data_IF_046069250942
#
_entry.id   IF_046069250942
#
_cell.length_a   1.000
_cell.length_b   1.000
_cell.length_c   1.000
_cell.angle_alpha   90.00
_cell.angle_beta   90.00
_cell.angle_gamma   90.00
#
_symmetry.space_group_name_H-M   'P 1'
#
loop_
_entity.id
_entity.type
_entity.pdbx_description
1 polymer ?
#
# COMPACT_ATOMS: atom_id res chain seq x y z
N UNK A 1 10.65 38.40 53.35
CA UNK A 1 10.96 36.92 52.15
C UNK A 1 10.31 36.86 51.48
N UNK A 2 10.94 37.02 49.87
CA UNK A 2 9.97 36.81 48.75
C UNK A 2 9.69 35.73 48.24
N UNK A 3 8.41 35.01 47.99
CA UNK A 3 8.50 33.76 46.93
C UNK A 3 8.35 33.65 45.74
N UNK A 4 9.05 33.77 44.81
CA UNK A 4 9.10 33.99 43.46
C UNK A 4 8.69 32.41 42.41
N UNK A 5 7.36 32.64 42.08
CA UNK A 5 7.44 31.41 40.71
C UNK A 5 8.18 30.47 39.90
N UNK A 6 7.57 29.58 40.11
CA UNK A 6 7.66 28.82 38.65
C UNK A 6 6.50 27.97 38.40
N UNK A 7 5.94 28.37 37.47
CA UNK A 7 4.66 28.24 36.40
C UNK A 7 5.97 26.99 35.40
N UNK A 8 5.38 25.70 35.27
CA UNK A 8 5.79 24.78 34.60
C UNK A 8 5.36 24.52 33.16
N UNK A 9 5.49 25.07 32.21
CA UNK A 9 4.92 25.03 30.71
C UNK A 9 5.40 23.50 30.53
N UNK A 10 4.36 22.79 30.05
CA UNK A 10 4.84 21.49 29.66
C UNK A 10 4.71 21.80 28.08
N UNK A 11 6.04 21.44 27.35
CA UNK A 11 6.41 21.31 26.27
C UNK A 11 5.80 19.96 26.22
N UNK A 12 4.86 19.76 25.04
CA UNK A 12 4.30 18.58 24.26
C UNK A 12 5.27 18.42 23.45
N UNK A 13 6.40 17.60 23.70
CA UNK A 13 7.25 16.91 22.56
C UNK A 13 6.79 16.30 21.56
N UNK A 14 6.29 16.50 20.42
CA UNK A 14 5.69 15.98 19.16
C UNK A 14 6.34 14.50 18.87
N UNK A 15 5.72 13.25 18.89
CA UNK A 15 5.87 12.22 18.61
C UNK A 15 6.96 11.53 17.19
N UNK A 16 7.89 11.08 17.33
CA UNK A 16 9.10 10.51 16.60
C UNK A 16 8.73 10.82 15.10
N UNK A 17 7.53 9.48 15.16
CA UNK A 17 6.63 9.17 13.91
C UNK A 17 6.61 10.90 12.89
N UNK A 18 6.16 11.69 13.92
CA UNK A 18 5.16 13.01 13.07
C UNK A 18 6.57 13.98 12.34
N UNK A 19 7.61 13.60 12.83
CA UNK A 19 8.61 14.45 12.07
C UNK A 19 9.06 13.78 11.23
N UNK A 20 9.29 12.61 11.14
CA UNK A 20 9.56 11.81 9.63
C UNK A 20 8.99 12.08 8.52
N UNK A 21 7.32 11.79 9.09
CA UNK A 21 6.62 12.06 7.79
C UNK A 21 6.61 13.66 7.51
N UNK A 22 6.47 14.77 8.00
CA UNK A 22 6.93 16.07 7.61
C UNK A 22 7.88 16.22 6.93
N UNK A 23 9.38 15.36 7.28
CA UNK A 23 10.38 15.36 6.25
C UNK A 23 10.39 15.09 5.10
N UNK A 24 10.01 13.46 5.01
CA UNK A 24 9.83 13.06 3.83
C UNK A 24 8.82 14.11 2.67
N UNK A 25 7.38 15.01 3.28
CA UNK A 25 6.92 15.65 2.35
C UNK A 25 7.77 17.10 1.69
N UNK A 26 8.87 17.56 2.33
CA UNK A 26 9.80 18.13 2.40
C UNK A 26 10.91 17.67 1.06
N UNK A 27 11.43 16.62 1.31
CA UNK A 27 12.19 16.11 0.06
C UNK A 27 12.22 16.56 -1.14
N UNK A 28 13.14 16.82 -1.74
CA UNK A 28 13.66 16.86 -3.13
C UNK A 28 13.30 15.48 -3.87
N UNK A 29 12.97 15.68 -4.90
CA UNK A 29 12.93 14.37 -5.63
C UNK A 29 14.21 13.18 -5.82
N UNK A 30 14.93 13.82 -6.02
CA UNK A 30 16.42 12.88 -5.71
C UNK A 30 16.30 12.49 -4.39
N UNK A 31 16.33 12.90 -3.64
CA UNK A 31 16.54 12.12 -2.07
C UNK A 31 15.45 11.27 -1.63
N UNK A 32 14.10 11.65 -2.19
CA UNK A 32 13.34 10.93 -2.25
C UNK A 32 13.42 9.40 -3.58
N UNK A 33 13.86 9.66 -4.39
CA UNK A 33 15.02 8.01 -5.50
C UNK A 33 15.98 7.63 -4.58
N UNK A 34 17.18 8.58 -3.92
CA UNK A 34 17.99 8.24 -3.17
C UNK A 34 16.96 7.16 -1.76
N UNK A 35 16.58 7.84 -1.03
CA UNK A 35 16.07 7.29 0.05
C UNK A 35 14.82 5.98 -0.33
N UNK A 36 14.01 5.62 -2.04
CA UNK A 36 13.78 4.43 -2.22
C UNK A 36 14.46 3.59 -2.75
N UNK A 37 15.76 3.80 -3.20
CA UNK A 37 16.50 3.06 -3.46
C UNK A 37 17.87 2.14 -2.20
N UNK A 38 17.90 3.07 -1.45
CA UNK A 38 18.20 2.45 -0.13
C UNK A 38 17.62 1.74 1.06
N UNK A 39 16.31 1.74 0.65
CA UNK A 39 15.23 1.04 1.40
C UNK A 39 14.89 0.05 0.98
N UNK A 40 15.48 -0.21 -0.54
CA UNK A 40 14.70 -1.06 -1.24
C UNK A 40 15.09 -2.55 -1.12
N UNK A 41 14.44 -3.58 -1.36
CA UNK A 41 15.01 -4.91 -0.91
C UNK A 41 15.05 -5.74 -2.50
N UNK A 42 15.95 -6.11 -2.93
CA UNK A 42 15.39 -7.29 -4.06
C UNK A 42 15.08 -8.43 -3.89
N UNK A 43 14.06 -9.12 -5.09
CA UNK A 43 13.71 -10.17 -4.52
C UNK A 43 13.23 -10.73 -6.18
N UNK A 44 14.08 -11.84 -6.59
CA UNK A 44 13.58 -12.52 -8.28
C UNK A 44 12.40 -12.33 -8.56
N UNK A 45 11.70 -13.00 -7.86
CA UNK A 45 10.26 -12.85 -8.38
C UNK A 45 9.47 -11.26 -8.92
N UNK A 46 9.87 -10.27 -7.76
CA UNK A 46 9.24 -8.93 -7.78
C UNK A 46 9.78 -8.14 -9.31
N UNK A 47 11.21 -8.87 -9.16
CA UNK A 47 12.47 -7.86 -10.95
C UNK A 47 11.43 -9.00 -11.75
N UNK A 48 11.18 -10.22 -11.68
CA UNK A 48 10.92 -10.92 -13.26
C UNK A 48 9.18 -10.49 -13.03
N UNK A 49 8.76 -10.39 -12.40
CA UNK A 49 7.27 -9.82 -12.72
C UNK A 49 6.98 -8.81 -13.23
N UNK A 50 7.84 -7.62 -12.15
CA UNK A 50 8.01 -6.60 -13.35
C UNK A 50 8.52 -6.13 -14.81
N UNK A 51 9.82 -6.84 -14.84
CA UNK A 51 10.31 -6.80 -15.95
C UNK A 51 9.22 -7.26 -16.97
N UNK A 52 9.19 -8.30 -16.85
CA UNK A 52 8.49 -9.52 -17.75
C UNK A 52 6.96 -9.99 -18.38
N UNK A 53 6.27 -9.43 -17.23
CA UNK A 53 4.85 -9.27 -17.06
C UNK A 53 4.04 -7.83 -16.88
N UNK A 54 4.44 -6.84 -16.18
CA UNK A 54 3.85 -5.48 -16.12
C UNK A 54 4.29 -3.95 -17.02
N UNK A 55 5.78 -4.41 -17.27
CA UNK A 55 6.74 -3.84 -18.31
C UNK A 55 5.78 -3.84 -20.21
N UNK A 56 5.84 -5.02 -20.12
CA UNK A 56 4.92 -5.42 -21.10
C UNK A 56 3.38 -4.69 -21.46
N UNK A 57 2.89 -5.41 -20.15
CA UNK A 57 1.14 -5.31 -19.96
C UNK A 57 1.39 -3.63 -20.00
N UNK A 58 2.19 -2.66 -19.77
CA UNK A 58 2.09 -1.10 -19.84
C UNK A 58 2.26 -0.75 -21.62
N UNK A 59 3.68 -1.38 -21.52
CA UNK A 59 3.61 -1.07 -23.33
C UNK A 59 2.22 -1.35 -24.13
N UNK A 60 1.92 -2.43 -23.87
CA UNK A 60 0.93 -2.73 -24.44
C UNK A 60 -0.34 -2.70 -24.76
N UNK A 61 -1.13 -1.97 -23.17
CA UNK A 61 -1.98 -1.39 -22.98
C UNK A 61 -2.34 -0.57 -24.31
N UNK A 62 -3.74 -0.72 -24.79
CA UNK A 62 -4.55 -0.56 -26.09
C UNK A 62 -5.06 1.08 -25.24
N UNK A 63 -5.27 1.93 -26.80
CA UNK A 63 -5.67 3.50 -26.56
C UNK A 63 -6.68 3.63 -25.36
N UNK A 64 -7.32 2.26 -24.79
CA UNK A 64 -8.18 2.32 -23.37
C UNK A 64 -7.25 3.01 -22.09
N UNK A 65 -6.91 4.13 -22.44
CA UNK A 65 -6.08 4.51 -20.67
C UNK A 65 -6.48 3.65 -19.72
N UNK A 66 -5.53 3.64 -18.87
CA UNK A 66 -5.62 2.91 -17.51
C UNK A 66 -6.05 3.77 -16.56
N UNK A 67 -7.24 3.92 -15.87
CA UNK A 67 -7.81 4.80 -14.89
C UNK A 67 -7.44 4.72 -13.35
N UNK A 68 -7.23 3.46 -13.38
CA UNK A 68 -6.63 2.53 -11.75
C UNK A 68 -5.82 1.41 -11.89
N UNK A 69 -5.15 1.83 -10.87
CA UNK A 69 -3.89 1.06 -10.58
C UNK A 69 -4.28 0.17 -9.03
N UNK A 70 -3.89 -1.01 -9.59
CA UNK A 70 -3.85 -1.97 -7.92
C UNK A 70 -2.08 -2.04 -7.98
N UNK A 71 -1.73 -2.18 -6.59
CA UNK A 71 -0.03 -1.61 -6.30
C UNK A 71 -0.68 -2.45 -4.56
N UNK A 72 0.29 -3.93 -4.68
CA UNK A 72 0.15 -4.75 -3.39
C UNK A 72 1.15 -6.09 -3.82
N UNK A 73 0.63 -6.80 -2.64
CA UNK A 73 0.94 -8.26 -2.63
C UNK A 73 0.34 -9.11 -3.63
N UNK A 74 0.28 -10.27 -2.77
CA UNK A 74 -0.99 -11.51 -3.36
C UNK A 74 -2.11 -11.27 -3.46
N UNK A 75 -2.20 -10.10 -2.43
CA UNK A 75 -3.91 -9.88 -2.15
C UNK A 75 -4.68 -9.38 -3.57
N UNK A 76 -3.81 -8.24 -3.86
CA UNK A 76 -4.27 -7.61 -5.23
C UNK A 76 -3.65 -8.53 -6.35
N UNK A 77 -2.94 -9.19 -6.21
CA UNK A 77 -2.21 -10.04 -7.52
C UNK A 77 -3.74 -11.11 -7.85
N UNK A 78 -4.08 -11.85 -6.83
CA UNK A 78 -5.43 -12.72 -6.99
C UNK A 78 -6.37 -12.13 -7.44
N UNK A 79 -6.41 -11.07 -7.81
CA UNK A 79 -7.67 -10.24 -8.86
C UNK A 79 -7.42 -11.04 -10.22
N UNK A 80 -6.46 -10.95 -10.49
CA UNK A 80 -6.01 -11.35 -12.19
C UNK A 80 -6.31 -13.49 -11.83
N UNK A 81 -6.53 -13.77 -10.75
CA UNK A 81 -6.94 -15.78 -10.93
C UNK A 81 -7.97 -15.58 -10.01
N UNK A 82 -7.94 -16.15 -9.04
CA UNK A 82 -8.90 -15.91 -8.16
C UNK A 82 -9.98 -15.36 -8.16
N UNK A 83 -10.40 -14.08 -8.33
CA UNK A 83 -11.13 -12.87 -8.34
C UNK A 83 -11.29 -12.23 -10.32
N UNK A 84 -10.54 -13.34 -10.78
CA UNK A 84 -10.56 -12.87 -12.40
C UNK A 84 -11.70 -12.35 -13.21
N UNK A 85 -12.74 -12.91 -12.78
CA UNK A 85 -14.22 -12.90 -13.02
C UNK A 85 -15.22 -11.37 -12.04
N UNK A 86 -14.41 -10.89 -11.30
CA UNK A 86 -15.42 -9.81 -10.55
C UNK A 86 -14.77 -7.86 -11.52
N UNK A 87 -15.29 -7.23 -10.70
CA UNK A 87 -15.13 -6.02 -11.13
C UNK A 87 -13.97 -5.54 -11.56
N UNK A 88 -12.97 -5.93 -10.35
CA UNK A 88 -11.59 -5.52 -10.13
C UNK A 88 -10.80 -6.57 -10.84
N UNK A 89 -10.92 -8.02 -11.25
CA UNK A 89 -10.28 -8.57 -11.78
C UNK A 89 -10.66 -8.36 -13.74
N UNK A 90 -11.42 -8.19 -14.07
CA UNK A 90 -12.49 -8.26 -15.55
C UNK A 90 -12.65 -7.10 -15.73
N UNK A 91 -12.58 -5.36 -15.19
CA UNK A 91 -12.79 -4.79 -15.71
C UNK A 91 -11.34 -4.26 -16.61
N UNK A 92 -12.14 -3.00 -17.70
CA UNK A 92 -10.79 -2.92 -18.57
C UNK A 92 -10.03 -1.28 -17.81
N UNK A 93 -9.31 -1.06 -18.51
CA UNK A 93 -8.52 0.18 -17.58
C UNK A 93 -7.94 0.09 -16.29
N UNK A 94 -8.09 -1.09 -15.97
CA UNK A 94 -7.22 -1.52 -14.52
C UNK A 94 -5.92 -1.85 -14.62
N UNK A 95 -4.80 -1.59 -14.57
CA UNK A 95 -3.68 -1.56 -14.27
C UNK A 95 -3.26 -2.72 -13.11
N UNK A 96 -3.48 -4.01 -13.06
CA UNK A 96 -2.82 -4.64 -11.56
C UNK A 96 -1.35 -5.31 -11.65
N UNK A 97 -0.70 -4.55 -10.98
CA UNK A 97 0.65 -4.52 -9.87
C UNK A 97 0.91 -5.59 -8.46
N UNK A 98 -0.13 -6.34 -8.66
CA UNK A 98 -0.08 -7.02 -7.60
C UNK A 98 1.11 -7.86 -7.94
N UNK A 99 2.14 -8.45 -6.51
CA UNK A 99 3.18 -9.40 -6.49
C UNK A 99 2.97 -10.58 -5.40
N UNK A 100 3.05 -11.73 -5.56
CA UNK A 100 3.20 -12.44 -4.61
C UNK A 100 3.84 -12.97 -3.57
N UNK A 101 3.30 -12.73 -2.01
CA UNK A 101 4.79 -12.77 -1.05
C UNK A 101 5.55 -11.37 -1.54
N UNK A 102 5.50 -10.33 -2.35
CA UNK A 102 5.87 -8.87 -1.98
C UNK A 102 6.08 -8.58 -0.61
N UNK A 103 7.03 -7.96 0.28
CA UNK A 103 6.56 -7.00 1.28
C UNK A 103 6.96 -5.56 0.91
N UNK A 104 6.60 -4.97 1.78
CA UNK A 104 6.70 -3.65 1.49
C UNK A 104 8.16 -2.89 0.80
N UNK A 105 9.74 -3.35 1.56
CA UNK A 105 11.00 -3.06 0.83
C UNK A 105 11.14 -3.36 -0.76
N UNK A 106 10.13 -5.09 -1.10
CA UNK A 106 9.96 -5.30 -2.91
C UNK A 106 9.59 -4.59 -3.46
N UNK A 107 8.53 -3.97 -2.74
CA UNK A 107 7.83 -3.07 -3.70
C UNK A 107 8.60 -1.36 -4.11
N UNK A 108 8.91 -1.10 -2.77
CA UNK A 108 10.08 -0.15 -3.52
C UNK A 108 11.16 -0.31 -4.48
N UNK A 109 11.56 -1.56 -4.33
CA UNK A 109 12.74 -2.30 -5.01
C UNK A 109 11.81 -2.04 -6.50
N UNK A 110 10.61 -2.19 -7.00
CA UNK A 110 10.46 -2.19 -7.97
C UNK A 110 9.34 -0.74 -8.86
N UNK A 111 9.52 0.14 -7.73
CA UNK A 111 9.53 1.53 -8.16
C UNK A 111 10.62 1.80 -8.96
N UNK A 112 11.76 1.82 -7.59
CA UNK A 112 13.36 2.08 -7.73
C UNK A 112 13.26 1.67 -9.75
N UNK A 113 13.03 0.12 -10.03
CA UNK A 113 13.20 -0.07 -11.55
C UNK A 113 12.47 0.55 -12.65
N UNK A 114 11.62 1.55 -12.30
CA UNK A 114 10.93 2.12 -12.85
C UNK A 114 9.17 2.27 -13.00
N UNK A 115 8.78 0.89 -12.37
CA UNK A 115 7.47 0.77 -12.47
C UNK A 115 6.56 1.96 -12.42
N UNK A 116 6.46 2.73 -11.30
CA UNK A 116 5.88 3.85 -11.41
C UNK A 116 6.29 5.25 -12.46
N UNK A 117 7.50 4.90 -12.78
CA UNK A 117 7.81 5.83 -13.93
C UNK A 117 7.10 5.46 -15.05
N UNK A 118 6.52 4.19 -15.93
CA UNK A 118 6.38 3.42 -16.54
C UNK A 118 4.59 3.54 -16.85
N UNK A 119 4.29 3.30 -15.53
CA UNK A 119 2.45 3.59 -15.19
C UNK A 119 2.04 4.67 -15.15
N UNK A 120 2.82 5.74 -15.21
CA UNK A 120 2.99 7.41 -15.12
C UNK A 120 2.39 7.64 -16.98
N UNK A 121 3.16 7.11 -17.63
CA UNK A 121 2.99 7.17 -19.04
C UNK A 121 1.19 7.21 -19.14
N UNK A 122 0.38 6.21 -18.38
CA UNK A 122 -0.93 6.93 -18.90
C UNK A 122 -1.57 7.74 -18.20
N UNK A 123 -1.89 9.03 -18.90
CA UNK A 123 -2.36 10.27 -18.65
C UNK A 123 -3.79 10.12 -17.93
N UNK A 124 -4.72 9.01 -17.63
CA UNK A 124 -6.21 9.01 -17.25
C UNK A 124 -5.76 8.11 -15.74
N UNK A 125 -5.04 8.18 -15.24
CA UNK A 125 -4.78 7.19 -14.08
C UNK A 125 -5.28 8.15 -12.85
N UNK A 126 -6.89 7.71 -12.72
CA UNK A 126 -7.61 8.67 -11.31
C UNK A 126 -7.23 8.16 -10.21
N UNK A 127 -7.27 6.97 -10.13
CA UNK A 127 -7.43 5.98 -8.75
C UNK A 127 -5.96 5.20 -8.77
N UNK A 128 -5.27 4.89 -7.38
CA UNK A 128 -4.44 4.27 -7.24
C UNK A 128 -5.06 3.51 -5.57
N UNK A 129 -5.13 1.91 -5.88
CA UNK A 129 -5.29 1.37 -4.50
C UNK A 129 -4.07 0.19 -4.56
N UNK A 130 -3.78 0.79 -2.75
CA UNK A 130 -3.05 -0.22 -2.02
C UNK A 130 -3.18 -0.88 -1.34
N UNK A 131 -2.58 -2.35 -1.08
CA UNK A 131 -2.40 -3.16 -0.07
C UNK A 131 -1.16 -3.84 -0.16
N UNK A 132 -0.35 -3.66 1.01
CA UNK A 132 0.78 -3.62 1.23
C UNK A 132 1.36 -3.96 2.57
N UNK A 133 2.00 -4.49 3.48
CA UNK A 133 2.69 -4.97 4.50
C UNK A 133 2.08 -6.20 5.51
N UNK A 134 0.68 -6.63 4.64
CA UNK A 134 0.68 -8.35 4.68
C UNK A 134 2.32 -9.22 4.92
N UNK A 135 2.54 -9.48 3.91
CA UNK A 135 3.71 -10.41 4.26
C UNK A 135 4.78 -9.71 5.04
N UNK A 136 4.68 -8.67 5.47
CA UNK A 136 5.88 -8.52 6.55
C UNK A 136 5.47 -8.63 7.97
N UNK A 137 4.29 -9.53 8.21
CA UNK A 137 3.52 -10.01 8.77
C UNK A 137 4.23 -11.45 9.31
N UNK A 138 5.25 -11.74 9.52
CA UNK A 138 6.01 -13.21 9.52
C UNK A 138 5.79 -13.85 10.40
N UNK A 139 5.50 -13.38 11.89
CA UNK A 139 5.37 -14.05 12.94
C UNK A 139 4.62 -13.51 14.19
N UNK A 140 4.44 -14.28 14.96
CA UNK A 140 3.16 -13.83 15.48
C UNK A 140 3.97 -13.12 16.95
N UNK A 141 3.35 -12.33 17.48
CA UNK A 141 3.48 -10.75 18.49
C UNK A 141 4.74 -10.01 18.03
N UNK A 142 4.49 -9.87 16.77
CA UNK A 142 5.14 -8.91 15.68
C UNK A 142 4.24 -7.98 15.00
N UNK A 143 3.70 -6.61 14.89
CA UNK A 143 3.33 -5.84 14.10
C UNK A 143 4.44 -5.02 12.94
N UNK A 144 4.20 -4.30 12.36
CA UNK A 144 4.86 -3.33 11.64
C UNK A 144 6.16 -2.57 12.20
N UNK A 145 7.07 -2.28 12.22
CA UNK A 145 8.16 -2.05 12.54
C UNK A 145 8.50 -0.79 12.17
N UNK A 146 9.36 0.39 12.81
CA UNK A 146 9.47 1.68 12.61
C UNK A 146 9.58 2.00 11.36
N UNK A 147 11.23 1.14 10.87
CA UNK A 147 11.18 0.84 9.50
C UNK A 147 10.51 0.99 7.84
N UNK A 148 9.58 -0.12 8.10
CA UNK A 148 8.51 -0.99 7.75
C UNK A 148 7.94 0.21 7.36
N UNK A 149 7.14 1.03 8.23
CA UNK A 149 6.40 2.19 8.64
C UNK A 149 6.89 3.56 7.66
N UNK A 150 8.31 3.60 7.85
CA UNK A 150 8.82 4.50 7.12
C UNK A 150 9.21 4.40 5.31
N UNK A 151 9.44 2.65 5.33
CA UNK A 151 9.02 2.47 3.84
C UNK A 151 7.90 2.42 3.55
N UNK A 152 6.63 2.05 4.09
CA UNK A 152 5.50 2.70 3.80
C UNK A 152 5.09 3.81 3.28
N UNK A 153 5.58 4.65 3.76
CA UNK A 153 5.14 6.20 3.55
C UNK A 153 6.17 6.98 2.24
N UNK A 154 7.41 6.00 2.09
CA UNK A 154 7.81 6.03 0.78
C UNK A 154 7.03 6.12 -0.48
N UNK A 155 6.37 4.66 -0.30
CA UNK A 155 5.22 4.24 -1.46
C UNK A 155 4.62 5.50 -1.65
N UNK A 156 3.70 6.12 -0.60
CA UNK A 156 2.92 6.80 -0.73
C UNK A 156 3.01 8.19 -1.24
N UNK A 157 4.19 8.57 -1.19
CA UNK A 157 4.84 9.75 -1.55
C UNK A 157 5.29 9.59 -3.12
N UNK A 158 5.86 8.44 -3.52
CA UNK A 158 6.34 8.14 -4.39
C UNK A 158 5.17 8.19 -5.66
N UNK A 159 3.85 7.51 -5.00
CA UNK A 159 2.58 7.70 -5.52
C UNK A 159 1.85 9.03 -6.12
N UNK A 160 2.19 9.81 -4.58
CA UNK A 160 1.73 11.43 -4.88
C UNK A 160 2.08 12.42 -5.94
N UNK A 161 3.63 11.92 -5.81
CA UNK A 161 4.71 12.55 -6.73
C UNK A 161 4.36 12.06 -8.63
N UNK A 162 4.02 10.92 -8.37
CA UNK A 162 3.64 10.56 -10.04
C UNK A 162 2.30 10.35 -9.86
N UNK A 163 1.18 10.66 -9.86
CA UNK A 163 0.36 10.19 -9.42
C UNK A 163 -0.38 11.91 -8.82
N UNK A 164 -0.02 12.49 -9.23
CA UNK A 164 -0.92 14.13 -8.01
C UNK A 164 -2.30 14.44 -8.26
N UNK A 165 -3.12 13.95 -9.12
CA UNK A 165 -4.84 13.83 -9.87
C UNK A 165 -5.00 13.01 -9.62
N UNK A 166 -4.85 11.79 -9.10
CA UNK A 166 -5.16 10.55 -8.29
C UNK A 166 -5.74 10.72 -7.14
N UNK A 167 -6.88 10.03 -6.72
CA UNK A 167 -7.05 9.43 -5.08
C UNK A 167 -6.33 8.06 -5.55
N UNK A 168 -5.43 7.89 -3.96
CA UNK A 168 -4.42 7.14 -3.76
C UNK A 168 -5.34 6.61 -2.31
N UNK A 169 -6.03 5.43 -2.47
CA UNK A 169 -6.72 4.73 -1.50
C UNK A 169 -5.87 3.74 -0.83
N UNK A 170 -5.42 3.56 0.47
CA UNK A 170 -4.50 2.27 1.27
C UNK A 170 -6.20 1.69 1.85
N UNK A 171 -6.00 0.22 1.83
CA UNK A 171 -6.33 -0.39 1.88
C UNK A 171 -6.01 -1.60 3.40
N UNK A 172 -7.32 -1.77 4.53
CA UNK A 172 -6.44 -2.17 5.56
C UNK A 172 -6.40 -3.24 5.24
N UNK A 173 -5.09 -3.89 6.34
CA UNK A 173 -4.69 -5.65 5.93
C UNK A 173 -5.93 -6.29 6.36
N UNK A 174 -6.11 -7.15 5.55
CA UNK A 174 -6.92 -8.26 6.22
C UNK A 174 -6.41 -9.27 7.22
N UNK A 175 -7.12 -9.78 8.22
CA UNK A 175 -6.56 -10.44 9.74
C UNK A 175 -5.82 -11.92 8.58
N UNK A 176 -5.54 -12.58 9.10
CA UNK A 176 -4.87 -14.31 8.87
C UNK A 176 -4.54 -14.81 9.97
N UNK A 177 -4.33 -16.15 9.88
CA UNK A 177 -4.70 -17.43 11.10
C UNK A 177 -2.92 -17.68 11.59
N UNK A 178 -2.04 -16.84 10.89
CA UNK A 178 -0.36 -17.23 10.72
C UNK A 178 -0.27 -16.27 11.60
N UNK A 179 -0.95 -15.61 12.34
CA UNK A 179 -0.24 -14.06 13.35
C UNK A 179 -1.40 -13.60 14.22
N UNK A 180 -1.55 -13.54 15.60
CA UNK A 180 -1.90 -13.21 15.87
C UNK A 180 -2.69 -11.56 15.72
N UNK A 181 -4.28 -11.21 15.70
CA UNK A 181 -5.34 -10.56 15.16
C UNK A 181 -4.56 -9.14 15.47
N UNK A 182 -4.29 -8.80 17.17
CA UNK A 182 -3.60 -8.19 17.62
C UNK A 182 -2.21 -7.85 16.80
N UNK A 183 -1.70 -7.97 15.88
CA UNK A 183 -0.81 -7.52 15.42
C UNK A 183 -1.01 -7.08 14.01
N UNK A 184 -2.17 -8.16 13.14
CA UNK A 184 -2.98 -6.97 12.54
C UNK A 184 -3.58 -5.16 12.55
N UNK A 185 -4.36 -6.16 13.71
CA UNK A 185 -4.70 -4.14 14.23
C UNK A 185 -3.81 -3.14 14.70
N UNK A 186 -2.73 -3.76 15.38
CA UNK A 186 -1.45 -2.85 15.41
C UNK A 186 -1.41 -2.16 14.42
N UNK A 187 -0.95 -2.94 13.61
CA UNK A 187 -0.27 -2.47 12.17
C UNK A 187 -1.45 -1.59 11.27
N UNK A 188 -2.44 -2.12 11.15
CA UNK A 188 -3.09 -0.98 10.74
C UNK A 188 -3.42 0.47 11.45
N UNK A 189 -3.72 0.38 12.54
CA UNK A 189 -3.42 1.45 13.51
C UNK A 189 -2.03 2.77 12.77
N UNK A 190 -0.89 2.01 12.62
CA UNK A 190 0.05 2.45 12.94
C UNK A 190 0.05 2.94 11.13
N UNK A 191 -0.43 2.10 10.31
CA UNK A 191 -0.65 2.33 8.69
C UNK A 191 -1.72 3.60 8.39
N UNK A 192 -2.90 3.67 9.27
CA UNK A 192 -3.98 4.61 9.26
C UNK A 192 -3.57 5.66 9.63
N UNK A 193 -2.65 6.02 10.55
CA UNK A 193 -1.64 7.07 11.05
C UNK A 193 -0.78 8.03 10.43
N UNK A 194 -0.21 7.10 9.16
CA UNK A 194 0.64 7.36 8.29
C UNK A 194 -0.25 8.06 7.15
N UNK A 195 -1.11 7.57 7.00
CA UNK A 195 -2.03 8.24 6.09
C UNK A 195 -2.89 8.79 6.79
N UNK A 196 -3.46 9.60 7.71
CA UNK A 196 -3.99 10.49 8.00
C UNK A 196 -3.44 11.80 7.80
N UNK A 197 -2.09 11.54 7.82
CA UNK A 197 -0.58 12.80 7.99
C UNK A 197 -0.34 13.17 6.88
N UNK A 198 -0.60 12.07 5.65
CA UNK A 198 -0.40 12.57 4.53
C UNK A 198 -1.76 13.32 3.32
N UNK A 199 -1.85 14.15 2.26
CA UNK A 199 -2.44 15.16 2.14
C UNK A 199 -2.99 14.22 0.83
N UNK A 200 -4.17 13.94 0.37
CA UNK A 200 -4.40 13.42 -0.70
C UNK A 200 -4.52 11.82 -1.02
N UNK A 201 -3.79 11.13 0.50
CA UNK A 201 -4.34 9.52 0.49
C UNK A 201 -5.42 9.11 2.03
N UNK A 202 -6.34 8.39 1.35
CA UNK A 202 -7.33 7.80 2.07
C UNK A 202 -7.10 6.46 2.46
N UNK A 203 -7.70 6.28 4.11
CA UNK A 203 -7.84 4.83 4.64
C UNK A 203 -9.52 4.37 4.04
N UNK A 204 -8.99 3.13 3.70
CA UNK A 204 -10.30 2.26 3.41
C UNK A 204 -10.04 1.51 4.58
N UNK A 205 -10.76 0.68 5.15
CA UNK A 205 -10.98 -0.08 6.47
C UNK A 205 -11.45 -1.30 5.01
N UNK A 206 -10.99 -2.47 5.82
CA UNK A 206 -11.15 -4.10 5.51
C UNK A 206 -12.59 -4.56 5.38
N UNK A 207 -13.27 -4.92 4.16
CA UNK A 207 -14.84 -5.57 4.89
C UNK A 207 -14.47 -7.11 5.50
N UNK A 208 -15.60 -6.85 6.72
CA UNK A 208 -15.22 -8.00 7.83
C UNK A 208 -15.48 -9.10 6.47
N UNK A 209 -14.61 -10.19 6.66
CA UNK A 209 -14.63 -11.32 6.41
C UNK A 209 -14.60 -12.49 7.57
N UNK A 210 -15.02 -14.10 7.07
CA UNK A 210 -14.76 -14.98 8.11
C UNK A 210 -13.77 -15.58 7.77
N UNK A 211 -12.77 -15.42 8.69
CA UNK A 211 -11.96 -16.48 8.75
C UNK A 211 -11.87 -17.84 8.13
N UNK A 212 -12.78 -18.44 8.38
CA UNK A 212 -13.14 -20.19 8.23
C UNK A 212 -14.11 -20.36 7.03
N UNK A 213 -14.35 -19.43 6.58
CA UNK A 213 -15.44 -19.56 5.71
C UNK A 213 -14.78 -18.90 4.29
N UNK A 214 -13.79 -17.81 4.38
CA UNK A 214 -13.68 -16.66 3.40
C UNK A 214 -11.80 -16.96 2.91
N UNK A 215 -11.44 -17.92 3.61
CA UNK A 215 -9.82 -18.37 3.32
C UNK A 215 -9.91 -19.65 2.81
N UNK A 216 -9.09 -19.45 1.33
CA UNK A 216 -8.30 -20.64 0.82
C UNK A 216 -7.43 -21.36 1.81
N UNK A 217 -6.24 -20.95 1.91
CA UNK A 217 -5.80 -20.60 3.07
C UNK A 217 -5.40 -20.00 4.63
N UNK A 218 -4.06 -20.07 4.91
CA UNK A 218 -3.90 -19.30 6.31
C UNK A 218 -3.74 -17.89 5.75
N UNK A 219 -3.90 -17.11 4.47
CA UNK A 219 -3.48 -15.62 4.49
C UNK A 219 -4.48 -15.06 3.43
N UNK A 220 -4.39 -16.21 2.71
CA UNK A 220 -5.55 -15.44 1.30
C UNK A 220 -6.53 -15.89 1.23
N UNK A 221 -7.42 -14.97 0.89
CA UNK A 221 -8.74 -15.22 0.50
C UNK A 221 -9.42 -15.89 -0.65
N UNK A 222 -10.50 -16.73 -0.49
CA UNK A 222 -10.97 -17.54 -1.36
C UNK A 222 -12.17 -17.38 -2.56
N UNK A 223 -12.73 -17.69 -3.35
CA UNK A 223 -13.50 -17.03 -4.21
C UNK A 223 -14.98 -15.72 -3.65
N UNK A 224 -15.38 -16.92 -2.55
CA UNK A 224 -16.40 -15.67 -1.86
C UNK A 224 -15.82 -14.98 -0.60
N UNK A 225 -14.72 -14.79 0.09
CA UNK A 225 -13.68 -13.99 0.28
C UNK A 225 -13.75 -12.65 -0.59
N UNK A 226 -12.99 -12.88 -2.02
CA UNK A 226 -12.87 -11.63 -2.87
C UNK A 226 -14.32 -10.79 -3.60
N UNK A 227 -15.25 -12.01 -3.53
CA UNK A 227 -16.64 -11.19 -3.79
C UNK A 227 -17.14 -10.01 -3.22
N UNK A 228 -16.97 -10.16 -1.23
CA UNK A 228 -17.08 -9.73 -0.20
C UNK A 228 -15.94 -8.14 -0.63
N UNK A 229 -14.87 -8.70 -1.04
CA UNK A 229 -13.91 -7.34 -0.98
C UNK A 229 -14.29 -6.13 -2.50
N UNK A 230 -14.70 -7.58 -3.74
CA UNK A 230 -14.74 -6.89 -4.61
C UNK A 230 -15.64 -5.85 -4.50
N UNK A 231 -16.61 -6.18 -4.20
CA UNK A 231 -18.13 -5.31 -3.86
C UNK A 231 -17.75 -4.19 -2.79
N UNK A 232 -17.15 -4.24 -1.70
CA UNK A 232 -16.89 -3.31 -0.69
C UNK A 232 -16.24 -2.40 -1.38
N UNK A 233 -14.89 -2.97 -2.32
CA UNK A 233 -14.21 -1.39 -3.22
C UNK A 233 -15.24 -1.15 -3.93
N UNK A 234 -15.86 -1.43 -4.98
CA UNK A 234 -16.39 -0.87 -6.28
C UNK A 234 -18.04 -0.27 -5.17
N UNK A 235 -18.51 -0.71 -3.73
CA UNK A 235 -19.49 0.42 -3.41
C UNK A 235 -18.60 1.61 -2.61
N UNK A 236 -17.74 1.11 -1.87
CA UNK A 236 -17.25 2.53 -1.08
C UNK A 236 -16.22 3.25 -2.16
N UNK A 237 -15.47 2.92 -2.95
CA UNK A 237 -15.11 3.79 -4.42
C UNK A 237 -15.59 4.19 -5.39
N UNK A 238 -17.05 3.70 -5.48
CA UNK A 238 -17.99 4.02 -6.82
C UNK A 238 -17.34 3.84 -8.18
N UNK A 239 -16.85 2.63 -8.13
CA UNK A 239 -15.53 2.41 -9.14
C UNK A 239 -16.55 0.81 -10.52
#
# INVERSE_FOLDING_TARGET
>A
MSSSIASSLATTAKSPKTNSLLLLLHMSDIELENQIKDNSKWKKRSEETTLDVHFPELDNASLEATNLVLIGSSMLERFKTTGHDLNLGSKPGIFNAGVGGDTIPNILYRINLGLLRKAKTQEKVGMVIVNIGSNDLKKPGRSLTEAQLYQFALHLEALRRTFPRARIVVTALFYKKDVHLSDVDRSNEDLQNIVSGLPGVEWLAAPEVDLDNHYEDHVHLNRAGYEIWDRWLVDKLEI
#
